data_IF_471844562346
#
_entry.id   IF_471844562346
#
_cell.length_a   1.000
_cell.length_b   1.000
_cell.length_c   1.000
_cell.angle_alpha   90.00
_cell.angle_beta   90.00
_cell.angle_gamma   90.00
#
_symmetry.space_group_name_H-M   'P 1'
#
loop_
_entity.id
_entity.type
_entity.pdbx_description
1 polymer ?
#
# COMPACT_ATOMS: atom_id res chain seq x y z
N UNK A 1 -17.16 0.74 2.62
CA UNK A 1 -15.92 0.59 2.56
C UNK A 1 -15.13 -0.75 3.31
N UNK A 2 -15.97 -0.61 5.13
CA UNK A 2 -15.65 -1.67 5.90
C UNK A 2 -15.85 -3.69 5.43
N UNK A 3 -16.81 -3.46 4.67
CA UNK A 3 -16.49 -4.77 3.55
C UNK A 3 -15.28 -5.35 3.11
N UNK A 4 -15.00 -4.47 2.38
CA UNK A 4 -13.90 -4.43 1.53
C UNK A 4 -12.63 -4.78 2.24
N UNK A 5 -12.10 -3.81 3.69
CA UNK A 5 -11.44 -4.41 4.53
C UNK A 5 -11.75 -5.61 5.48
N UNK A 6 -12.91 -6.13 5.58
CA UNK A 6 -13.06 -7.65 6.26
C UNK A 6 -12.90 -8.59 5.02
N UNK A 7 -13.09 -8.66 3.83
CA UNK A 7 -13.07 -9.49 2.53
C UNK A 7 -11.60 -9.70 2.54
N UNK A 8 -10.74 -8.53 2.49
CA UNK A 8 -9.10 -8.56 2.13
C UNK A 8 -8.61 -9.16 3.79
N UNK A 9 -9.36 -9.09 4.58
CA UNK A 9 -8.56 -9.22 6.11
C UNK A 9 -8.75 -10.52 6.15
N UNK A 10 -10.17 -11.33 5.99
CA UNK A 10 -10.55 -12.51 5.91
C UNK A 10 -9.70 -13.25 4.84
N UNK A 11 -10.01 -13.07 3.73
CA UNK A 11 -9.17 -13.83 2.71
C UNK A 11 -7.40 -13.35 2.96
N UNK A 12 -6.39 -12.66 3.54
CA UNK A 12 -5.07 -12.90 4.29
C UNK A 12 -4.98 -14.06 5.46
N UNK A 13 -6.26 -13.85 6.59
CA UNK A 13 -6.32 -15.28 7.38
C UNK A 13 -6.16 -16.54 6.49
N UNK A 14 -7.32 -17.02 5.85
CA UNK A 14 -7.60 -17.68 4.96
C UNK A 14 -6.25 -18.26 4.60
N UNK A 15 -5.82 -17.32 3.64
CA UNK A 15 -4.57 -17.91 2.74
C UNK A 15 -3.45 -18.36 3.75
N UNK A 16 -3.12 -17.47 5.13
CA UNK A 16 -2.17 -17.80 6.09
C UNK A 16 -2.48 -18.99 6.60
N UNK A 17 -3.69 -19.64 6.81
CA UNK A 17 -3.66 -20.74 7.41
C UNK A 17 -4.13 -22.13 6.55
N UNK A 18 -4.10 -22.05 5.26
CA UNK A 18 -3.97 -23.23 4.57
C UNK A 18 -2.44 -23.26 3.73
N UNK A 19 -1.51 -21.95 3.67
CA UNK A 19 -0.24 -22.33 3.34
C UNK A 19 0.54 -23.03 4.73
N UNK A 20 0.52 -22.53 6.09
CA UNK A 20 1.52 -22.80 6.98
C UNK A 20 1.32 -24.04 8.08
N UNK A 21 0.15 -24.39 7.93
CA UNK A 21 -0.30 -25.14 8.95
C UNK A 21 -0.39 -24.67 10.27
N UNK A 22 -0.77 -23.34 10.39
CA UNK A 22 -0.01 -22.38 11.25
C UNK A 22 -1.67 -21.81 12.06
N UNK A 23 -1.89 -22.73 13.05
CA UNK A 23 -3.01 -21.46 13.65
C UNK A 23 -2.75 -20.77 14.31
N UNK A 24 -2.57 -19.38 13.66
CA UNK A 24 -1.66 -18.06 14.36
C UNK A 24 -1.97 -17.19 13.33
N UNK A 25 -2.76 -16.54 13.63
CA UNK A 25 -3.11 -15.15 12.68
C UNK A 25 -1.65 -14.29 12.25
N UNK A 26 -0.65 -13.89 12.86
CA UNK A 26 0.07 -13.34 12.95
C UNK A 26 0.81 -13.26 11.12
N UNK A 27 0.73 -14.65 10.42
CA UNK A 27 0.78 -13.95 8.69
C UNK A 27 0.01 -13.69 8.49
N UNK A 28 -1.35 -13.69 8.33
CA UNK A 28 -2.48 -13.44 8.01
C UNK A 28 -2.59 -11.75 8.30
N UNK A 29 -2.14 -11.24 9.89
CA UNK A 29 -1.78 -9.83 9.74
C UNK A 29 -1.06 -9.18 8.52
N UNK A 30 0.68 -9.96 8.39
CA UNK A 30 1.50 -9.80 7.78
C UNK A 30 0.67 -9.40 6.38
N UNK A 31 0.05 -10.45 5.90
CA UNK A 31 -0.65 -10.25 4.74
C UNK A 31 -1.45 -9.41 4.33
N UNK A 32 -2.53 -9.06 5.35
CA UNK A 32 -3.72 -8.01 5.20
C UNK A 32 -2.79 -6.43 5.62
N UNK A 33 -1.59 -6.56 5.90
CA UNK A 33 -0.07 -5.38 5.87
C UNK A 33 0.10 -4.66 4.46
N UNK A 34 0.60 -5.86 4.02
CA UNK A 34 0.83 -6.25 2.44
C UNK A 34 -0.45 -5.50 1.84
N UNK A 35 -1.58 -5.64 1.64
CA UNK A 35 -2.37 -5.07 1.03
C UNK A 35 -2.70 -3.33 1.52
N UNK A 36 -2.61 -3.15 2.54
CA UNK A 36 -2.83 -1.75 3.08
C UNK A 36 -1.51 -1.08 3.07
N UNK A 37 -0.35 -1.48 2.28
CA UNK A 37 0.97 -1.00 2.46
C UNK A 37 0.70 -0.78 0.83
N UNK A 38 -0.11 -1.22 -0.03
CA UNK A 38 0.18 -1.01 -1.22
C UNK A 38 -0.29 0.52 -1.48
N UNK A 39 -1.83 0.90 -1.03
CA UNK A 39 -2.02 2.10 -0.80
C UNK A 39 -1.53 3.23 0.06
N UNK A 40 -0.91 3.03 1.19
CA UNK A 40 0.00 3.19 2.03
C UNK A 40 1.70 4.12 1.05
N UNK A 41 1.76 3.57 -0.05
CA UNK A 41 2.85 3.83 -0.59
C UNK A 41 2.33 5.00 -1.54
N UNK A 42 1.26 4.62 -1.94
CA UNK A 42 0.53 5.47 -2.80
C UNK A 42 0.69 7.16 -1.98
N UNK A 43 0.25 7.45 -0.71
CA UNK A 43 -0.23 8.62 -0.17
C UNK A 43 1.83 8.99 0.51
N UNK A 44 2.52 7.98 1.08
CA UNK A 44 3.85 8.54 0.75
C UNK A 44 4.41 9.33 -0.25
N UNK A 45 4.01 8.48 -1.42
CA UNK A 45 4.55 9.43 -2.78
C UNK A 45 3.45 10.84 -2.95
N UNK A 46 2.64 10.83 -2.71
CA UNK A 46 1.81 12.30 -2.53
C UNK A 46 2.51 13.43 -1.31
N UNK A 47 2.88 13.11 -0.61
CA UNK A 47 3.64 13.51 0.47
C UNK A 47 4.82 14.10 0.19
N UNK A 48 5.35 13.01 -0.19
CA UNK A 48 6.97 13.22 -1.10
C UNK A 48 6.75 14.45 -1.89
N UNK A 49 5.89 14.08 -3.22
CA UNK A 49 5.80 15.05 -4.42
C UNK A 49 5.67 16.34 -3.91
N UNK A 50 4.40 16.43 -2.97
CA UNK A 50 4.20 17.80 -2.61
C UNK A 50 5.00 18.51 -1.71
N UNK A 51 5.99 17.76 -0.85
CA UNK A 51 6.97 18.45 -0.19
C UNK A 51 8.21 18.44 -0.76
N UNK A 52 8.52 18.16 -2.14
CA UNK A 52 9.48 18.22 -2.56
C UNK A 52 9.06 19.75 -4.09
N UNK A 53 8.12 19.93 -4.00
CA UNK A 53 7.32 21.26 -4.81
C UNK A 53 7.05 22.54 -3.60
N UNK A 54 7.10 22.05 -2.48
CA UNK A 54 7.46 23.11 -1.11
C UNK A 54 8.74 23.42 -0.94
N UNK A 55 9.62 23.01 -1.57
CA UNK A 55 11.29 22.80 -1.09
C UNK A 55 11.32 22.60 -0.06
N UNK A 56 10.67 21.65 0.91
CA UNK A 56 10.87 21.24 1.70
C UNK A 56 11.30 19.92 1.98
N UNK A 57 12.33 19.45 1.12
CA UNK A 57 13.28 17.99 1.24
C UNK A 57 14.47 18.44 0.97
N UNK A 58 14.92 19.40 1.61
CA UNK A 58 16.64 19.91 2.30
C UNK A 58 17.24 18.67 3.00
N UNK A 59 16.58 18.06 3.95
CA UNK A 59 17.42 17.35 4.86
C UNK A 59 17.51 15.57 4.13
N UNK A 60 17.07 15.30 2.74
CA UNK A 60 17.88 14.02 2.32
C UNK A 60 19.03 14.29 1.56
N UNK A 61 19.69 15.44 1.86
CA UNK A 61 20.93 15.87 1.16
C UNK A 61 21.85 14.30 0.86
N UNK A 62 22.19 13.94 -0.21
CA UNK A 62 23.38 13.08 -0.17
C UNK A 62 24.45 12.80 0.70
N UNK A 63 24.86 14.16 1.49
CA UNK A 63 25.70 13.83 2.48
C UNK A 63 25.40 13.95 4.09
N UNK A 64 24.11 13.79 4.03
CA UNK A 64 23.50 13.13 5.33
C UNK A 64 23.72 11.73 6.17
N UNK A 65 24.19 11.74 7.33
CA UNK A 65 25.13 10.18 8.09
C UNK A 65 23.84 8.91 7.90
N UNK A 66 24.55 7.86 7.22
CA UNK A 66 23.24 6.66 7.05
C UNK A 66 22.22 6.59 7.77
N UNK A 67 22.78 6.56 9.40
CA UNK A 67 21.72 6.26 10.50
C UNK A 67 20.77 7.44 10.72
N UNK A 68 21.10 8.69 10.02
CA UNK A 68 19.68 9.61 10.04
C UNK A 68 18.50 9.34 8.87
N UNK A 69 19.28 8.93 7.92
CA UNK A 69 18.65 7.72 6.66
C UNK A 69 17.68 6.82 6.87
N UNK A 70 17.65 5.93 7.83
CA UNK A 70 17.60 4.56 8.23
C UNK A 70 16.44 5.51 9.38
N UNK A 71 16.92 6.54 10.11
CA UNK A 71 15.67 6.80 11.09
C UNK A 71 14.66 7.18 10.06
N UNK A 72 14.77 7.80 9.01
CA UNK A 72 13.64 8.47 8.21
C UNK A 72 12.91 7.28 7.90
N UNK A 73 13.38 6.53 7.16
CA UNK A 73 13.01 5.32 6.54
C UNK A 73 12.17 4.61 7.60
N UNK A 74 12.36 4.18 8.72
CA UNK A 74 11.64 4.11 10.19
C UNK A 74 10.47 5.06 10.58
N UNK A 75 10.81 6.56 9.78
CA UNK A 75 9.56 6.93 10.64
C UNK A 75 8.42 7.25 9.96
N UNK A 76 9.05 6.72 8.85
CA UNK A 76 8.22 6.93 7.48
C UNK A 76 7.39 5.55 7.27
N UNK A 77 8.07 4.33 7.93
CA UNK A 77 6.83 3.27 7.53
C UNK A 77 6.73 3.44 8.92
N UNK A 78 6.88 3.57 10.06
CA UNK A 78 6.15 3.25 11.56
C UNK A 78 4.41 3.50 11.56
N UNK A 79 3.93 4.58 10.34
CA UNK A 79 2.34 5.02 10.49
C UNK A 79 1.93 3.71 10.16
N UNK A 80 2.32 3.13 9.40
CA UNK A 80 1.70 2.02 8.35
C UNK A 80 1.62 0.65 9.30
N UNK A 81 2.63 0.30 10.36
CA UNK A 81 2.39 -0.59 11.40
C UNK A 81 1.40 -0.14 12.46
N UNK A 82 0.80 1.33 12.85
CA UNK A 82 -0.14 1.84 13.79
C UNK A 82 -0.78 1.13 12.82
N UNK A 83 -1.70 1.87 11.43
CA UNK A 83 -2.58 1.88 10.96
C UNK A 83 -3.39 0.92 10.73
N UNK A 84 -2.21 -0.38 10.51
CA UNK A 84 -2.83 -1.73 10.63
C UNK A 84 -2.82 -2.17 11.84
N UNK A 85 -2.10 -1.82 12.50
CA UNK A 85 -2.83 -2.31 13.84
C UNK A 85 -4.11 -1.86 14.21
N UNK A 86 -4.25 -0.84 14.56
CA UNK A 86 -5.71 -0.09 14.34
C UNK A 86 -6.87 -0.43 13.86
N UNK A 87 -6.53 -0.37 12.57
CA UNK A 87 -7.81 -1.14 11.51
C UNK A 87 -8.19 -2.88 12.32
N UNK A 88 -7.22 -3.74 12.62
CA UNK A 88 -7.27 -5.04 12.91
C UNK A 88 -8.20 -5.01 14.04
N UNK A 89 -7.58 -4.41 15.03
CA UNK A 89 -8.17 -4.15 16.21
C UNK A 89 -9.73 -3.98 16.31
N UNK A 90 -9.98 -3.03 15.20
CA UNK A 90 -11.63 -2.35 14.99
C UNK A 90 -12.12 -4.11 14.22
N UNK A 91 -11.38 -4.25 13.77
CA UNK A 91 -12.20 -5.32 12.70
C UNK A 91 -11.91 -6.70 13.70
N UNK A 92 -11.46 -6.89 14.82
CA UNK A 92 -11.47 -8.15 15.62
C UNK A 92 -13.15 -8.04 15.98
N UNK A 93 -14.16 -7.39 16.27
CA UNK A 93 -15.26 -7.70 17.20
C UNK A 93 -15.92 -8.73 15.94
N UNK A 94 -15.41 -8.37 14.75
CA UNK A 94 -15.94 -9.24 13.60
C UNK A 94 -15.90 -10.70 13.34
N UNK A 95 -16.58 -12.04 14.21
CA UNK A 95 -15.90 -12.72 13.94
C UNK A 95 -15.20 -13.30 12.49
N UNK A 96 -14.26 -14.79 12.59
CA UNK A 96 -13.78 -14.77 11.21
C UNK A 96 -14.44 -16.00 10.40
N UNK A 97 -14.29 -15.53 9.22
CA UNK A 97 -15.44 -17.02 8.61
C UNK A 97 -14.22 -18.26 8.22
N UNK A 98 -14.06 -19.01 9.60
CA UNK A 98 -12.99 -20.28 9.16
C UNK A 98 -13.84 -21.22 7.98
N UNK A 99 -14.94 -20.89 7.89
CA UNK A 99 -15.27 -22.14 6.84
C UNK A 99 -16.23 -21.42 5.72
N UNK A 100 -15.29 -20.74 4.99
CA UNK A 100 -15.80 -19.88 3.19
C UNK A 100 -15.68 -21.18 2.58
N UNK A 101 -17.44 -21.09 1.62
CA UNK A 101 -17.31 -21.91 0.71
C UNK A 101 -16.63 -21.51 -0.45
N UNK A 102 -16.06 -22.21 -1.28
CA UNK A 102 -15.23 -21.87 -2.61
C UNK A 102 -15.82 -20.99 -3.05
N UNK A 103 -16.70 -20.45 -3.39
CA UNK A 103 -17.17 -19.42 -4.31
C UNK A 103 -17.01 -17.83 -3.52
N UNK A 104 -16.76 -18.16 -2.36
CA UNK A 104 -16.59 -16.83 -1.36
C UNK A 104 -15.05 -16.80 -1.30
N UNK A 105 -14.22 -17.53 -1.29
CA UNK A 105 -12.96 -17.51 -1.70
C UNK A 105 -12.36 -17.18 -2.90
N UNK A 106 -12.75 -17.29 -3.78
CA UNK A 106 -12.70 -16.61 -5.38
C UNK A 106 -13.17 -15.42 -5.05
N UNK A 107 -14.26 -14.99 -4.67
CA UNK A 107 -14.62 -13.57 -4.22
C UNK A 107 -13.82 -12.90 -3.63
N UNK A 108 -13.58 -12.98 -2.52
CA UNK A 108 -12.43 -12.39 -1.35
C UNK A 108 -11.14 -12.20 -2.30
N UNK A 109 -10.52 -13.37 -3.27
CA UNK A 109 -9.26 -13.60 -3.40
C UNK A 109 -9.21 -12.08 -4.56
N UNK A 110 -9.77 -11.75 -5.29
CA UNK A 110 -10.37 -11.13 -6.30
C UNK A 110 -10.16 -9.97 -5.63
N UNK A 111 -11.39 -9.28 -4.87
CA UNK A 111 -10.73 -8.44 -3.92
C UNK A 111 -9.68 -7.50 -3.53
N UNK A 112 -8.75 -8.93 -2.60
CA UNK A 112 -7.39 -8.43 -2.40
C UNK A 112 -6.19 -8.14 -3.27
N UNK A 113 -6.68 -8.91 -4.86
CA UNK A 113 -5.35 -9.04 -6.04
C UNK A 113 -5.68 -7.75 -6.44
N UNK A 114 -7.05 -7.35 -6.48
CA UNK A 114 -7.72 -6.40 -7.77
C UNK A 114 -7.28 -4.73 -6.76
N UNK A 115 -7.43 -5.17 -5.47
CA UNK A 115 -7.77 -4.11 -4.52
C UNK A 115 -6.04 -3.56 -4.62
N UNK A 116 -5.02 -4.59 -4.26
CA UNK A 116 -3.36 -4.66 -4.51
C UNK A 116 -2.93 -4.08 -5.36
N UNK A 117 -3.10 -4.38 -6.80
CA UNK A 117 -2.99 -3.55 -8.18
C UNK A 117 -3.32 -2.67 -8.32
N UNK A 118 -4.63 -2.51 -7.91
CA UNK A 118 -4.86 -0.67 -7.52
C UNK A 118 -4.64 0.11 -6.80
N UNK A 119 -3.82 -0.15 -6.16
CA UNK A 119 -3.05 0.03 -5.13
C UNK A 119 -1.56 0.78 -5.67
N UNK A 120 -0.92 -0.26 -6.19
CA UNK A 120 0.65 -0.11 -6.78
C UNK A 120 0.11 0.76 -7.87
N UNK A 121 -0.70 0.53 -8.84
CA UNK A 121 -1.14 1.42 -10.05
C UNK A 121 -1.12 2.98 -9.71
N UNK A 122 -1.77 2.91 -8.74
CA UNK A 122 -1.91 4.29 -8.20
C UNK A 122 -0.65 5.25 -7.57
N UNK A 123 0.20 4.26 -7.13
CA UNK A 123 1.27 4.44 -6.50
C UNK A 123 2.36 4.74 -7.63
N UNK A 124 2.43 4.17 -8.63
CA UNK A 124 3.43 4.34 -9.53
C UNK A 124 2.75 5.17 -10.63
N UNK A 125 1.64 6.00 -10.65
CA UNK A 125 0.90 7.06 -11.72
C UNK A 125 1.14 8.57 -10.47
N UNK A 126 0.99 8.51 -9.03
CA UNK A 126 1.43 9.79 -8.70
C UNK A 126 2.78 9.54 -8.19
N UNK A 127 3.59 8.68 -7.89
CA UNK A 127 4.72 8.51 -7.98
C UNK A 127 5.64 9.25 -9.22
N UNK A 128 5.05 8.76 -10.12
CA UNK A 128 6.22 9.04 -11.48
C UNK A 128 5.54 9.74 -12.50
N UNK A 129 4.37 9.36 -12.89
CA UNK A 129 3.92 10.43 -14.11
C UNK A 129 3.38 11.43 -13.78
N UNK A 130 2.23 12.12 -12.68
CA UNK A 130 2.26 13.01 -12.32
C UNK A 130 3.75 13.99 -12.37
N UNK A 131 4.43 13.53 -11.29
CA UNK A 131 5.64 14.13 -11.04
C UNK A 131 6.16 14.89 -11.95
N UNK A 132 6.65 14.04 -13.56
CA UNK A 132 7.21 13.62 -14.69
C UNK A 132 6.24 15.00 -15.76
N UNK A 133 5.11 14.60 -15.81
CA UNK A 133 4.22 16.04 -16.04
C UNK A 133 4.28 17.24 -16.06
N UNK A 134 4.35 17.32 -13.99
CA UNK A 134 4.29 18.11 -13.86
C UNK A 134 5.48 18.95 -14.34
N UNK A 135 6.52 18.86 -14.20
CA UNK A 135 8.20 19.09 -14.72
C UNK A 135 8.01 18.96 -16.26
N UNK A 136 7.40 18.90 -17.06
CA UNK A 136 7.20 19.17 -18.57
C UNK A 136 8.58 17.99 -19.12
N UNK A 137 8.44 16.86 -18.21
CA UNK A 137 8.74 15.74 -18.90
C UNK A 137 7.99 14.80 -19.75
N UNK A 138 8.46 14.50 -20.90
CA UNK A 138 7.99 13.73 -21.94
C UNK A 138 7.61 12.64 -21.86
N UNK A 139 6.44 11.51 -21.55
CA UNK A 139 6.09 10.61 -21.38
C UNK A 139 5.46 9.74 -22.14
N UNK A 140 6.32 8.51 -22.56
CA UNK A 140 5.70 7.83 -23.92
C UNK A 140 5.03 6.68 -23.35
N UNK A 141 3.85 6.49 -23.81
CA UNK A 141 2.48 5.18 -23.29
C UNK A 141 2.44 4.86 -24.54
N UNK A 142 3.21 3.28 -25.19
CA UNK A 142 2.54 2.70 -26.13
C UNK A 142 2.90 4.43 -27.67
N UNK A 143 1.84 4.51 -27.78
CA UNK A 143 1.69 5.19 -29.34
C UNK A 143 1.49 6.85 -28.79
N UNK A 144 1.12 6.65 -27.37
CA UNK A 144 0.72 7.97 -27.00
C UNK A 144 1.64 9.01 -26.10
N UNK A 145 2.18 10.11 -26.59
CA UNK A 145 2.97 11.31 -25.92
C UNK A 145 2.20 12.23 -25.27
N UNK A 146 2.17 12.20 -23.85
CA UNK A 146 1.69 13.12 -23.10
C UNK A 146 2.98 14.23 -22.71
N UNK A 147 3.11 15.32 -22.91
CA UNK A 147 3.75 16.23 -22.89
C UNK A 147 2.83 17.72 -22.46
N UNK A 148 3.41 18.08 -21.37
CA UNK A 148 2.70 19.52 -20.98
C UNK A 148 2.90 20.60 -22.02
N UNK A 149 1.64 20.89 -22.54
CA UNK A 149 1.50 22.08 -23.57
C UNK A 149 1.71 23.30 -23.03
N UNK A 150 2.95 23.72 -23.21
CA UNK A 150 3.26 25.26 -23.28
C UNK A 150 2.30 26.34 -23.70
#
# INVERSE_FOLDING_TARGET
MKKILIDARDFAFYWSTTQGNEPGGIDGRIKFGVFLLSYYMTLLFMIANISSHLNYTSFLSEDGPTIVRLLHGFILISPILIITYLLLKKLEPVPYNHEMLPQEIKRKRRVYIIGTILGLLSAIFIGIVIPLYLRGGRIEFFNYVLQRGT
#
